data_IF_122007245008
#
_entry.id   IF_122007245008
#
_cell.length_a   1.000
_cell.length_b   1.000
_cell.length_c   1.000
_cell.angle_alpha   90.00
_cell.angle_beta   90.00
_cell.angle_gamma   90.00
#
_symmetry.space_group_name_H-M   'P 1'
#
loop_
_entity.id
_entity.type
_entity.pdbx_description
1 polymer ?
#
# COMPACT_ATOMS: atom_id res chain seq x y z
N UNK A 1 -8.90 -19.34 41.22
CA UNK A 1 -7.27 -19.72 41.86
C UNK A 1 -6.58 -19.08 41.84
N UNK A 2 -6.23 -18.12 42.58
CA UNK A 2 -5.08 -16.76 42.36
C UNK A 2 -3.52 -17.73 42.17
N UNK A 3 -2.81 -18.04 41.53
CA UNK A 3 -1.75 -18.70 40.95
C UNK A 3 -0.78 -17.64 42.37
N UNK A 4 -0.21 -18.23 43.05
CA UNK A 4 0.72 -17.41 43.93
C UNK A 4 1.66 -17.23 43.53
N UNK A 5 2.37 -15.94 43.78
CA UNK A 5 3.49 -15.54 42.82
C UNK A 5 4.67 -16.31 43.40
N UNK A 6 5.51 -16.47 42.15
CA UNK A 6 7.10 -17.33 42.62
C UNK A 6 7.83 -16.34 43.47
N UNK A 7 8.10 -17.14 44.54
CA UNK A 7 8.94 -16.38 45.72
C UNK A 7 10.04 -15.77 45.09
N UNK A 8 10.63 -14.53 45.62
CA UNK A 8 11.79 -13.84 45.12
C UNK A 8 12.11 -13.48 44.10
N UNK A 9 10.71 -13.78 42.93
CA UNK A 9 10.67 -13.33 41.47
C UNK A 9 10.74 -11.48 41.46
N UNK A 10 10.59 -10.90 42.31
CA UNK A 10 11.02 -9.43 42.21
C UNK A 10 12.40 -9.56 42.25
N UNK A 11 13.39 -10.21 43.07
CA UNK A 11 14.77 -9.73 43.22
C UNK A 11 15.33 -10.52 41.71
N UNK A 12 14.69 -11.66 41.83
CA UNK A 12 15.36 -12.64 40.07
C UNK A 12 15.08 -11.22 39.21
N UNK A 13 14.31 -10.73 38.82
CA UNK A 13 13.77 -9.59 37.82
C UNK A 13 14.64 -8.34 37.88
N UNK A 14 15.46 -7.82 39.20
CA UNK A 14 16.11 -7.09 39.45
C UNK A 14 17.55 -7.41 38.86
N UNK A 15 17.83 -8.96 39.46
CA UNK A 15 19.49 -9.17 38.89
C UNK A 15 19.54 -9.96 37.44
N UNK A 16 18.12 -10.35 36.95
CA UNK A 16 18.28 -10.27 35.46
C UNK A 16 18.30 -9.35 34.14
N UNK A 17 17.97 -7.91 35.02
CA UNK A 17 17.96 -6.48 34.43
C UNK A 17 19.00 -6.20 34.27
N UNK A 18 20.03 -6.14 35.55
CA UNK A 18 21.28 -5.82 35.88
C UNK A 18 22.32 -6.92 34.71
N UNK A 19 22.11 -7.92 34.41
CA UNK A 19 22.85 -8.71 33.32
C UNK A 19 22.39 -8.21 32.03
N UNK A 20 21.60 -8.11 31.53
CA UNK A 20 20.99 -7.65 30.67
C UNK A 20 21.42 -6.30 30.11
N UNK A 21 21.57 -5.66 30.69
CA UNK A 21 22.14 -4.43 30.74
C UNK A 21 23.30 -4.29 30.32
N UNK A 22 24.26 -4.85 31.56
CA UNK A 22 25.75 -5.33 31.10
C UNK A 22 25.74 -5.59 29.19
N UNK A 23 24.96 -6.64 29.34
CA UNK A 23 25.59 -7.16 28.08
C UNK A 23 25.01 -6.09 27.09
N UNK A 24 24.04 -5.60 26.97
CA UNK A 24 23.56 -4.57 25.80
C UNK A 24 24.41 -3.46 26.15
N UNK A 25 25.21 -2.93 26.93
CA UNK A 25 26.22 -1.89 26.68
C UNK A 25 27.70 -2.13 26.13
N UNK A 26 27.93 -3.62 26.20
CA UNK A 26 28.79 -4.44 25.75
C UNK A 26 29.02 -4.80 24.49
N UNK A 27 27.90 -4.23 23.98
CA UNK A 27 27.51 -5.26 22.23
C UNK A 27 27.84 -4.21 21.16
N UNK A 28 28.35 -4.28 20.22
CA UNK A 28 28.59 -4.00 19.27
C UNK A 28 27.14 -3.26 18.25
N UNK A 29 26.96 -1.87 18.20
CA UNK A 29 26.06 -1.42 17.89
C UNK A 29 25.85 -1.95 16.19
N UNK A 30 24.51 -2.75 16.14
CA UNK A 30 23.65 -3.46 15.01
C UNK A 30 22.47 -2.96 14.21
N UNK A 31 22.24 -2.85 12.87
CA UNK A 31 21.19 -1.89 12.88
C UNK A 31 19.97 -3.42 12.67
N UNK A 32 20.11 -4.10 13.08
CA UNK A 32 19.33 -5.76 13.47
C UNK A 32 18.81 -5.49 14.87
N UNK A 33 17.77 -5.22 15.14
CA UNK A 33 16.87 -6.28 16.62
C UNK A 33 17.82 -7.65 16.94
N UNK A 34 18.85 -7.39 17.94
CA UNK A 34 19.23 -8.78 18.61
C UNK A 34 18.49 -9.23 19.66
N UNK A 35 18.75 -10.39 20.37
CA UNK A 35 17.98 -10.72 20.98
C UNK A 35 18.02 -9.84 22.35
N UNK A 36 19.17 -9.28 22.57
CA UNK A 36 19.68 -8.39 24.14
C UNK A 36 18.76 -7.74 24.40
N UNK A 37 18.64 -6.94 22.77
CA UNK A 37 18.01 -5.67 22.89
C UNK A 37 16.16 -5.84 23.29
N UNK A 38 15.65 -7.64 22.68
CA UNK A 38 14.50 -8.18 22.89
C UNK A 38 14.28 -8.37 24.86
N UNK A 39 15.41 -9.03 24.89
CA UNK A 39 15.32 -9.35 26.88
C UNK A 39 15.34 -7.71 27.34
N UNK A 40 16.30 -6.74 26.68
CA UNK A 40 16.24 -5.65 27.79
C UNK A 40 14.53 -5.09 27.58
N UNK A 41 13.77 -4.80 26.56
CA UNK A 41 12.74 -4.81 26.82
C UNK A 41 11.78 -5.02 27.30
N UNK A 42 11.80 -6.61 27.26
CA UNK A 42 10.48 -7.90 27.79
C UNK A 42 10.81 -7.31 29.81
N UNK A 43 12.36 -7.49 29.86
CA UNK A 43 12.70 -7.16 31.68
C UNK A 43 12.37 -5.64 31.58
N UNK A 44 12.32 -4.72 31.01
CA UNK A 44 12.06 -3.49 31.84
C UNK A 44 10.15 -3.30 31.64
N UNK A 45 9.56 -3.70 30.81
CA UNK A 45 8.46 -3.96 30.74
C UNK A 45 8.11 -4.46 31.71
N UNK A 46 8.22 -5.91 32.36
CA UNK A 46 7.63 -6.54 33.67
C UNK A 46 8.21 -5.70 34.76
N UNK A 47 9.23 -4.88 35.22
CA UNK A 47 9.75 -4.46 35.99
C UNK A 47 9.24 -3.18 36.59
N UNK A 48 8.87 -2.39 35.27
CA UNK A 48 8.68 -0.68 35.02
C UNK A 48 7.94 -0.04 33.86
N UNK A 49 6.67 -1.49 33.39
CA UNK A 49 5.76 -1.11 32.71
C UNK A 49 6.09 -0.03 31.15
N UNK A 50 4.80 0.38 30.80
CA UNK A 50 5.33 1.86 29.91
C UNK A 50 6.19 2.71 29.68
N UNK A 51 6.27 2.86 30.92
CA UNK A 51 7.60 3.79 31.68
C UNK A 51 8.51 3.79 30.86
N UNK A 52 8.88 3.06 31.72
CA UNK A 52 10.94 2.15 31.67
C UNK A 52 11.01 1.89 30.14
N UNK A 53 9.74 1.77 29.18
CA UNK A 53 9.67 1.27 28.02
C UNK A 53 10.05 2.21 27.19
N UNK A 54 9.42 3.67 27.88
CA UNK A 54 9.70 4.91 27.41
C UNK A 54 10.84 5.71 27.24
N UNK A 55 11.74 5.73 28.45
CA UNK A 55 12.95 5.85 28.56
C UNK A 55 13.82 4.77 27.71
N UNK A 56 13.99 3.56 27.61
CA UNK A 56 14.52 3.07 26.91
C UNK A 56 14.25 2.98 25.30
N UNK A 57 13.01 3.46 25.05
CA UNK A 57 12.68 4.39 23.54
C UNK A 57 13.01 5.72 22.97
N UNK A 58 12.56 6.44 24.04
CA UNK A 58 13.31 7.66 23.91
C UNK A 58 15.39 7.89 23.79
N UNK A 59 15.99 6.83 24.60
CA UNK A 59 17.24 7.26 24.56
C UNK A 59 17.91 6.34 23.06
N UNK A 60 17.35 5.29 22.83
CA UNK A 60 17.64 3.98 22.03
C UNK A 60 17.17 4.94 20.35
N UNK A 61 16.38 5.69 20.30
CA UNK A 61 15.96 5.97 19.26
C UNK A 61 15.42 5.35 18.03
N UNK A 62 15.75 3.90 18.35
CA UNK A 62 15.35 2.74 17.49
C UNK A 62 13.98 2.24 17.07
N UNK A 63 13.85 2.13 15.83
CA UNK A 63 11.99 1.86 15.55
C UNK A 63 11.55 0.45 16.62
N UNK A 64 12.39 -0.46 16.85
CA UNK A 64 12.26 -1.45 17.21
C UNK A 64 11.34 -0.85 18.61
N UNK A 65 12.32 -0.60 19.77
CA UNK A 65 12.22 0.09 20.66
C UNK A 65 10.89 1.05 20.95
N UNK A 66 10.50 1.91 20.09
CA UNK A 66 9.71 2.68 20.13
C UNK A 66 8.34 1.83 19.85
N UNK A 67 8.26 1.28 18.84
CA UNK A 67 7.19 0.21 18.50
C UNK A 67 6.99 -0.80 20.02
N UNK A 68 7.54 -1.19 21.24
CA UNK A 68 7.65 -1.77 22.06
C UNK A 68 6.79 -0.67 22.87
N UNK A 69 7.06 0.23 23.18
CA UNK A 69 6.41 1.14 23.84
C UNK A 69 5.38 1.69 23.40
N UNK A 70 4.88 1.85 22.31
CA UNK A 70 3.50 2.07 21.63
C UNK A 70 2.92 0.93 22.00
N UNK A 71 3.52 -0.26 21.93
CA UNK A 71 2.09 -2.13 21.94
C UNK A 71 1.49 -1.56 23.28
N UNK A 72 3.08 -1.47 24.78
CA UNK A 72 2.93 -2.20 25.65
C UNK A 72 1.48 -0.51 26.33
N UNK A 73 1.36 0.60 25.58
CA UNK A 73 0.17 1.19 25.96
C UNK A 73 -1.29 1.29 24.85
N UNK A 74 -0.92 0.57 23.74
CA UNK A 74 -2.57 -0.25 23.06
C UNK A 74 -2.44 -1.45 24.06
N UNK A 75 -1.82 -2.07 24.06
CA UNK A 75 -1.95 -3.28 24.84
C UNK A 75 -2.79 -3.23 26.49
N UNK A 76 -2.26 -2.18 27.32
CA UNK A 76 -3.15 -1.20 28.44
C UNK A 76 -4.82 -1.12 27.92
N UNK A 77 -4.86 -0.64 27.04
CA UNK A 77 -6.05 0.21 26.88
C UNK A 77 -5.59 1.73 26.70
N UNK A 78 -4.47 2.00 27.08
CA UNK A 78 -4.42 3.64 27.10
C UNK A 78 -4.11 4.12 25.91
N UNK A 79 -5.81 4.51 25.19
CA UNK A 79 -5.94 5.18 23.92
C UNK A 79 -5.17 6.54 24.03
N UNK A 80 -4.93 7.10 24.98
CA UNK A 80 -4.70 8.61 24.99
C UNK A 80 -3.05 8.98 24.98
N UNK A 81 -2.33 8.14 25.70
CA UNK A 81 -0.99 8.00 26.40
C UNK A 81 -0.38 7.12 24.65
N UNK A 82 -1.27 6.20 23.86
CA UNK A 82 -0.57 5.60 22.88
C UNK A 82 -0.52 6.39 21.54
N UNK A 83 -1.61 7.62 21.42
CA UNK A 83 -1.23 8.32 20.32
C UNK A 83 -0.68 9.86 21.16
N UNK A 84 -0.09 10.22 22.13
CA UNK A 84 0.76 10.79 22.11
C UNK A 84 2.33 10.24 22.11
N UNK A 85 2.80 8.65 22.34
CA UNK A 85 3.80 7.76 22.28
C UNK A 85 3.98 7.88 20.33
N UNK A 86 3.20 7.60 19.99
CA UNK A 86 3.05 7.55 18.47
C UNK A 86 3.01 8.82 18.15
N UNK A 87 3.22 9.96 18.12
CA UNK A 87 3.30 10.92 17.60
C UNK A 87 4.95 11.61 17.95
N UNK A 88 5.41 10.81 19.49
CA UNK A 88 6.78 11.50 20.12
C UNK A 88 7.56 10.20 18.93
N UNK A 89 7.10 9.18 18.79
CA UNK A 89 7.68 8.21 18.15
C UNK A 89 8.34 8.55 16.59
N UNK A 90 7.29 8.85 16.33
CA UNK A 90 7.41 9.57 14.56
C UNK A 90 8.84 10.92 14.72
N UNK A 91 8.68 11.18 15.46
CA UNK A 91 9.56 12.51 15.71
C UNK A 91 10.86 12.06 16.04
N UNK A 92 10.63 10.82 16.60
CA UNK A 92 12.29 10.38 17.51
C UNK A 92 13.25 9.44 16.51
N UNK A 93 12.39 8.93 15.85
CA UNK A 93 12.79 7.51 14.98
C UNK A 93 14.01 8.27 14.14
N UNK A 94 15.22 7.03 13.97
CA UNK A 94 16.42 7.87 13.69
C UNK A 94 16.84 6.57 12.71
N UNK A 95 16.38 4.96 12.86
CA UNK A 95 17.43 4.11 12.45
C UNK A 95 16.63 3.68 11.13
N UNK A 96 15.42 3.76 10.80
CA UNK A 96 14.40 3.32 9.77
C UNK A 96 13.35 4.30 9.20
N UNK A 97 13.94 5.54 7.73
CA UNK A 97 13.21 6.51 7.69
C UNK A 97 11.62 5.83 7.26
N UNK A 98 11.08 4.44 6.87
CA UNK A 98 9.95 4.13 6.60
C UNK A 98 9.09 3.55 7.54
N UNK A 99 9.94 3.70 9.02
CA UNK A 99 9.36 3.90 10.23
C UNK A 99 8.59 4.55 10.46
N UNK A 100 8.74 5.86 10.56
CA UNK A 100 7.92 6.85 10.67
C UNK A 100 6.65 6.76 10.18
N UNK A 101 6.42 6.45 8.98
CA UNK A 101 4.70 6.30 8.40
C UNK A 101 3.67 5.16 8.96
N UNK A 102 5.35 4.22 9.79
CA UNK A 102 4.08 3.30 10.62
C UNK A 102 3.65 3.78 12.33
N UNK A 103 4.57 4.64 12.71
CA UNK A 103 3.69 5.65 14.15
C UNK A 103 2.91 6.37 13.66
N UNK A 104 3.10 7.22 12.63
CA UNK A 104 1.66 8.08 12.12
C UNK A 104 0.38 7.16 11.75
N UNK A 105 0.54 5.76 11.36
CA UNK A 105 0.02 4.68 10.98
C UNK A 105 -0.77 4.79 12.31
N UNK A 106 -0.08 4.47 13.36
CA UNK A 106 -0.48 4.14 14.83
C UNK A 106 -1.36 5.11 15.39
N UNK A 107 -0.76 5.86 15.32
CA UNK A 107 -1.16 7.67 15.80
C UNK A 107 -2.85 7.78 15.39
N UNK A 108 -2.88 7.92 13.97
CA UNK A 108 -4.30 7.86 13.37
C UNK A 108 -5.25 6.55 13.57
N UNK A 109 -4.75 5.54 13.87
CA UNK A 109 -5.65 4.53 14.93
C UNK A 109 -5.58 4.62 15.97
N UNK A 110 -4.98 5.25 16.70
CA UNK A 110 -5.32 5.67 18.62
C UNK A 110 -6.60 7.38 18.00
N UNK A 111 -6.39 7.47 17.33
CA UNK A 111 -7.81 8.89 17.09
C UNK A 111 -8.82 8.27 16.46
N UNK A 112 -8.81 7.47 15.86
CA UNK A 112 -9.79 6.26 14.98
C UNK A 112 -10.48 5.80 16.79
N UNK A 113 -10.16 4.80 17.39
CA UNK A 113 -10.22 4.28 18.82
C UNK A 113 -10.77 5.45 19.57
N UNK A 114 -10.56 6.45 19.79
CA UNK A 114 -11.10 7.63 20.59
C UNK A 114 -12.04 8.44 20.12
N UNK A 115 -12.24 7.72 18.75
CA UNK A 115 -13.39 8.75 18.04
C UNK A 115 -12.98 10.29 18.03
N UNK A 116 -11.64 10.98 17.61
CA UNK A 116 -11.45 11.76 17.16
C UNK A 116 -11.60 12.57 16.47
N UNK A 117 -12.12 13.93 16.64
CA UNK A 117 -11.95 15.04 15.28
C UNK A 117 -10.80 15.04 14.05
N UNK A 118 -9.61 14.54 14.66
CA UNK A 118 -8.46 14.59 14.46
C UNK A 118 -8.41 13.94 13.34
N UNK A 119 -9.33 12.84 13.18
CA UNK A 119 -8.40 11.30 12.81
C UNK A 119 -8.29 11.57 11.29
N UNK A 120 -9.03 12.78 10.20
CA UNK A 120 -8.72 13.00 9.21
C UNK A 120 -7.18 13.50 8.60
N UNK A 121 -7.14 14.52 9.50
CA UNK A 121 -6.02 15.46 9.24
C UNK A 121 -4.73 14.65 9.96
N UNK A 122 -5.06 13.52 10.81
CA UNK A 122 -4.05 12.19 11.05
C UNK A 122 -3.85 11.59 9.89
N UNK A 123 -4.75 11.07 9.26
CA UNK A 123 -4.59 10.23 7.98
C UNK A 123 -3.90 11.02 6.81
N UNK A 124 -4.01 12.07 6.45
CA UNK A 124 -3.53 13.03 5.75
C UNK A 124 -1.86 13.30 6.04
N UNK A 125 -1.23 13.39 7.48
CA UNK A 125 0.05 13.98 7.59
C UNK A 125 0.84 12.41 7.58
N UNK A 126 0.10 10.89 7.86
CA UNK A 126 0.68 9.81 7.78
C UNK A 126 0.53 9.43 6.35
N UNK A 127 0.18 10.08 5.10
CA UNK A 127 0.26 9.82 3.89
C UNK A 127 1.40 10.82 3.30
N UNK A 128 0.91 12.02 3.62
CA UNK A 128 1.92 13.13 3.34
C UNK A 128 3.83 12.84 3.78
N UNK A 129 3.80 12.46 5.15
CA UNK A 129 5.23 11.76 5.17
C UNK A 129 5.63 10.59 4.69
N UNK A 130 4.60 9.62 4.72
CA UNK A 130 5.09 8.03 3.90
C UNK A 130 4.01 8.04 2.95
N UNK A 131 3.94 8.77 1.79
CA UNK A 131 3.08 8.13 0.67
C UNK A 131 3.08 6.42 0.31
N UNK A 132 1.57 6.34 0.23
CA UNK A 132 1.40 4.96 0.09
C UNK A 132 0.04 4.46 -0.37
N UNK A 133 -0.07 3.79 -1.45
CA UNK A 133 -1.42 3.85 -2.06
C UNK A 133 -2.52 3.54 -0.78
N UNK A 134 -2.11 2.74 0.21
CA UNK A 134 -3.21 2.06 1.42
C UNK A 134 -3.23 3.81 2.28
N UNK A 135 -2.29 4.31 2.57
CA UNK A 135 -2.48 5.29 3.36
C UNK A 135 -3.73 6.26 2.64
N UNK A 136 -3.28 6.53 1.25
CA UNK A 136 -3.76 7.42 0.36
C UNK A 136 -5.39 7.10 0.59
N UNK A 137 -5.77 5.74 0.20
CA UNK A 137 -7.27 5.03 0.54
C UNK A 137 -7.91 5.34 1.40
N UNK A 138 -7.20 5.02 2.41
CA UNK A 138 -7.89 5.59 4.28
C UNK A 138 -7.93 7.43 4.46
N UNK A 139 -7.16 8.14 3.56
CA UNK A 139 -7.33 9.54 3.66
C UNK A 139 -8.53 9.51 2.88
N UNK A 140 -8.48 9.18 1.30
CA UNK A 140 -9.56 9.70 0.42
C UNK A 140 -10.94 8.95 0.97
N UNK A 141 -10.72 7.62 1.77
CA UNK A 141 -12.08 6.98 2.52
C UNK A 141 -12.64 8.11 3.62
N UNK A 142 -12.48 9.06 4.02
CA UNK A 142 -12.86 10.00 4.71
C UNK A 142 -13.62 10.83 4.18
N UNK A 143 -13.98 10.82 2.73
CA UNK A 143 -15.17 11.98 2.20
C UNK A 143 -16.51 11.52 1.82
N UNK A 144 -17.15 12.77 2.81
CA UNK A 144 -18.39 12.34 2.75
C UNK A 144 -19.22 11.95 1.19
N UNK A 145 -18.66 13.21 0.03
CA UNK A 145 -19.44 13.11 -1.07
C UNK A 145 -18.12 13.31 -2.28
N UNK A 146 -18.65 13.27 -3.74
CA UNK A 146 -18.09 13.40 -4.72
C UNK A 146 -17.00 15.15 -5.14
N UNK A 147 -17.53 16.01 -4.33
CA UNK A 147 -17.64 17.19 -4.63
C UNK A 147 -15.66 16.63 -3.71
N UNK A 148 -15.99 16.72 -2.22
CA UNK A 148 -15.15 16.69 -1.35
C UNK A 148 -13.61 15.99 -1.93
N UNK A 149 -14.41 14.31 -2.41
CA UNK A 149 -13.28 13.48 -3.05
C UNK A 149 -12.79 13.95 -4.17
N UNK A 150 -12.84 14.89 -4.82
CA UNK A 150 -12.49 15.49 -6.29
C UNK A 150 -11.70 16.63 -5.81
N UNK A 151 -11.76 17.62 -4.96
CA UNK A 151 -10.78 18.48 -4.28
C UNK A 151 -10.18 17.95 -4.00
N UNK A 152 -10.12 17.34 -2.75
CA UNK A 152 -9.08 16.27 -2.20
C UNK A 152 -8.13 15.44 -3.00
N UNK A 153 -8.67 14.86 -3.96
CA UNK A 153 -7.41 14.36 -5.12
C UNK A 153 -6.83 15.05 -5.86
N UNK A 154 -7.20 16.63 -6.11
CA UNK A 154 -6.96 17.40 -6.40
C UNK A 154 -5.08 18.12 -5.47
N UNK A 155 -5.92 18.50 -4.34
CA UNK A 155 -4.50 18.59 -3.15
C UNK A 155 -3.50 17.50 -3.17
N UNK A 156 -4.30 16.52 -3.63
CA UNK A 156 -3.02 15.18 -3.47
C UNK A 156 -2.31 15.15 -4.37
N UNK A 157 -2.83 15.45 -5.73
CA UNK A 157 -2.23 15.74 -7.17
C UNK A 157 -0.25 16.28 -6.51
N UNK A 158 -1.17 17.87 -6.05
CA UNK A 158 -0.23 18.83 -5.66
C UNK A 158 1.27 17.62 -4.83
N UNK A 159 1.51 17.60 -4.29
CA UNK A 159 1.95 16.56 -3.51
C UNK A 159 2.56 15.28 -3.70
N UNK A 160 2.02 14.08 -4.38
CA UNK A 160 2.36 13.15 -4.47
C UNK A 160 3.61 13.15 -5.27
N UNK A 161 4.64 11.90 -5.23
CA UNK A 161 5.72 11.82 -5.47
C UNK A 161 5.79 11.27 -6.90
N UNK A 162 6.44 12.15 -7.79
CA UNK A 162 6.43 11.84 -8.92
C UNK A 162 6.94 10.13 -9.30
N UNK A 163 7.37 9.72 -8.43
CA UNK A 163 7.68 7.75 -8.84
C UNK A 163 6.40 7.15 -8.59
N UNK A 164 5.68 7.69 -7.47
CA UNK A 164 4.09 6.93 -7.44
C UNK A 164 3.23 6.71 -8.19
N UNK A 165 3.17 6.49 -9.56
CA UNK A 165 2.84 6.66 -10.84
C UNK A 165 1.25 6.12 -10.96
N UNK A 166 0.98 4.79 -9.93
CA UNK A 166 -0.21 4.45 -9.33
C UNK A 166 -1.04 4.87 -8.34
N UNK A 167 -0.63 5.96 -7.74
CA UNK A 167 -1.31 6.50 -6.56
C UNK A 167 -1.96 7.68 -7.58
N UNK A 168 -0.67 8.54 -8.86
CA UNK A 168 -0.97 9.45 -8.90
C UNK A 168 -1.94 9.22 -10.54
N UNK A 169 -2.22 8.01 -10.75
CA UNK A 169 -3.01 7.52 -12.33
C UNK A 169 -4.75 7.07 -11.18
N UNK A 170 -4.62 6.57 -9.92
CA UNK A 170 -5.83 6.81 -9.44
C UNK A 170 -6.37 8.15 -8.89
N UNK A 171 -5.39 8.91 -8.60
CA UNK A 171 -5.86 10.53 -8.57
C UNK A 171 -6.49 11.31 -9.43
N UNK A 172 -6.48 11.00 -10.58
CA UNK A 172 -6.57 11.48 -12.37
C UNK A 172 -7.86 10.81 -12.46
N UNK A 173 -7.75 9.40 -12.35
CA UNK A 173 -9.19 8.88 -12.46
C UNK A 173 -10.20 9.56 -11.63
N UNK A 174 -10.27 9.26 -10.19
CA UNK A 174 -11.17 10.00 -9.51
C UNK A 174 -11.49 11.46 -9.72
N UNK A 175 -10.67 11.88 -10.67
CA UNK A 175 -10.98 13.32 -10.72
C UNK A 175 -11.90 13.62 -12.43
N UNK A 176 -11.69 11.96 -12.78
CA UNK A 176 -12.43 11.89 -14.53
C UNK A 176 -11.68 12.77 -15.61
N UNK A 177 -10.38 12.33 -15.41
CA UNK A 177 -9.47 13.38 -16.21
C UNK A 177 -8.48 11.64 -16.59
N UNK A 178 -9.07 10.85 -17.47
CA UNK A 178 -9.13 9.98 -18.13
C UNK A 178 -8.00 9.98 -19.14
N UNK A 179 -8.31 10.76 -19.88
CA UNK A 179 -7.05 10.85 -20.97
C UNK A 179 -5.86 11.00 -20.14
N UNK A 180 -5.69 11.79 -19.52
CA UNK A 180 -4.65 11.77 -18.15
C UNK A 180 -3.78 10.41 -17.98
N UNK A 181 -4.39 9.81 -17.29
CA UNK A 181 -4.73 8.78 -16.87
C UNK A 181 -4.01 7.29 -17.90
N UNK A 182 -4.69 7.60 -19.49
CA UNK A 182 -4.37 7.05 -20.51
C UNK A 182 -2.78 7.13 -20.78
N UNK A 183 -2.28 8.64 -20.33
CA UNK A 183 -0.88 9.20 -20.72
C UNK A 183 0.52 8.15 -19.88
N UNK A 184 -0.49 8.18 -18.37
CA UNK A 184 0.54 7.51 -17.79
C UNK A 184 0.13 6.05 -17.90
N UNK A 185 -0.61 5.24 -18.87
CA UNK A 185 -0.42 4.13 -19.36
C UNK A 185 0.22 3.72 -20.32
N UNK A 186 0.11 4.37 -21.06
CA UNK A 186 0.38 4.60 -22.82
C UNK A 186 2.46 5.01 -22.26
N UNK A 187 2.76 5.33 -21.34
CA UNK A 187 3.95 5.48 -20.76
C UNK A 187 4.21 4.66 -19.85
N UNK A 188 3.79 4.27 -19.21
CA UNK A 188 4.60 2.80 -18.17
C UNK A 188 5.34 1.62 -19.12
N UNK A 189 5.87 0.98 -18.16
CA UNK A 189 7.05 0.53 -18.52
C UNK A 189 6.52 -0.96 -18.81
N UNK A 190 6.60 -1.83 -19.82
CA UNK A 190 6.12 -3.08 -20.06
C UNK A 190 6.52 -4.43 -19.41
N UNK A 191 7.45 -4.08 -18.82
CA UNK A 191 8.54 -5.23 -17.89
C UNK A 191 8.02 -5.21 -16.44
N UNK A 192 7.67 -3.74 -15.97
CA UNK A 192 7.80 -3.19 -15.14
C UNK A 192 6.02 -3.65 -13.93
N UNK A 193 5.09 -4.48 -14.55
CA UNK A 193 3.89 -4.94 -14.43
C UNK A 193 4.09 -5.86 -12.76
N UNK A 194 5.64 -5.92 -12.27
CA UNK A 194 5.57 -6.71 -10.58
C UNK A 194 5.73 -5.92 -10.15
N UNK A 195 6.12 -4.54 -10.11
CA UNK A 195 6.54 -3.06 -9.32
C UNK A 195 4.98 -2.65 -9.32
N UNK A 196 4.85 -2.77 -7.88
CA UNK A 196 3.74 -2.71 -6.96
C UNK A 196 3.27 -0.83 -7.60
N UNK A 197 3.83 0.29 -7.87
CA UNK A 197 3.55 1.72 -8.14
C UNK A 197 3.08 1.49 -9.92
N UNK A 198 3.29 0.24 -10.82
CA UNK A 198 2.81 0.51 -11.80
C UNK A 198 1.50 0.58 -12.33
N UNK A 199 1.05 1.73 -12.85
CA UNK A 199 0.05 2.28 -13.03
C UNK A 199 -1.48 1.30 -14.10
N UNK A 200 -0.58 0.25 -14.70
CA UNK A 200 -1.37 -0.50 -15.14
C UNK A 200 -2.04 -1.72 -14.09
N UNK A 201 -1.94 -1.88 -13.05
CA UNK A 201 -2.84 -2.41 -12.43
C UNK A 201 -4.08 -1.96 -11.76
N UNK A 202 -4.00 -0.65 -12.07
CA UNK A 202 -5.12 0.12 -11.89
C UNK A 202 -5.91 0.61 -12.93
N UNK A 203 -5.36 1.44 -13.90
CA UNK A 203 -5.82 2.28 -15.40
C UNK A 203 -6.51 1.44 -16.06
N UNK A 204 -5.88 0.01 -16.43
CA UNK A 204 -6.11 -1.09 -17.16
C UNK A 204 -7.71 -1.64 -16.91
N UNK A 205 -7.50 -2.42 -15.97
CA UNK A 205 -9.15 -3.34 -15.62
C UNK A 205 -10.27 -1.93 -15.33
N UNK A 206 -10.25 -0.94 -14.63
CA UNK A 206 -11.08 0.63 -14.57
C UNK A 206 -11.28 0.81 -16.42
N UNK A 207 -10.43 1.21 -17.27
CA UNK A 207 -10.72 1.30 -18.58
C UNK A 207 -11.04 0.05 -19.21
N UNK A 208 -10.89 -1.21 -18.98
CA UNK A 208 -11.94 -2.34 -19.55
C UNK A 208 -13.45 -2.59 -18.77
N UNK A 209 -13.70 -2.36 -17.72
CA UNK A 209 -14.89 -2.09 -16.93
C UNK A 209 -15.58 -1.12 -17.25
N UNK A 210 -15.30 0.12 -17.65
CA UNK A 210 -16.21 1.83 -18.34
C UNK A 210 -16.37 0.88 -20.25
N UNK A 211 -15.54 0.59 -20.76
CA UNK A 211 -15.47 0.26 -21.84
C UNK A 211 -17.10 -1.16 -22.07
N UNK A 212 -16.74 -2.04 -20.87
CA UNK A 212 -17.46 -2.98 -20.99
C UNK A 212 -19.03 -2.68 -20.11
N UNK A 213 -19.25 -1.64 -19.78
CA UNK A 213 -20.68 -1.58 -18.82
C UNK A 213 -20.80 -2.12 -17.98
N UNK A 214 -19.33 -2.72 -17.04
CA UNK A 214 -19.48 -4.08 -15.80
C UNK A 214 -19.11 -2.52 -14.89
N UNK A 215 -19.50 -3.29 -13.49
CA UNK A 215 -19.05 -2.66 -12.16
C UNK A 215 -16.95 -2.54 -12.30
N UNK A 216 -16.72 -1.35 -11.95
CA UNK A 216 -15.13 -1.73 -11.97
C UNK A 216 -14.91 -2.28 -10.93
N UNK A 217 -13.94 -3.66 -10.93
CA UNK A 217 -13.93 -4.36 -9.83
C UNK A 217 -12.44 -4.52 -9.90
N UNK A 218 -11.14 -3.95 -9.37
CA UNK A 218 -9.53 -3.89 -9.59
C UNK A 218 -9.39 -4.85 -8.15
N UNK A 219 -8.59 -6.08 -8.97
CA UNK A 219 -7.81 -6.71 -7.93
C UNK A 219 -6.33 -6.02 -7.99
N UNK A 220 -5.98 -5.07 -6.90
CA UNK A 220 -4.06 -4.93 -6.99
C UNK A 220 -3.41 -5.86 -6.56
N UNK A 221 -2.42 -6.17 -7.13
CA UNK A 221 -1.50 -6.91 -6.50
C UNK A 221 -1.21 -6.41 -5.10
N UNK A 222 -0.87 -7.69 -4.14
CA UNK A 222 -0.60 -7.23 -2.78
C UNK A 222 1.01 -6.40 -2.47
N UNK A 223 0.82 -5.40 -1.98
CA UNK A 223 1.53 -4.91 -1.67
C UNK A 223 2.14 -5.44 -0.38
N UNK A 224 3.79 -6.80 -0.43
CA UNK A 224 4.61 -6.95 0.60
C UNK A 224 4.29 -5.73 1.70
N UNK A 225 4.28 -4.82 1.54
CA UNK A 225 4.16 -3.51 2.96
C UNK A 225 2.82 -3.15 3.67
N UNK A 226 1.90 -4.35 3.06
CA UNK A 226 0.91 -4.52 3.84
C UNK A 226 0.26 -5.36 4.26
N UNK A 227 1.76 -6.45 4.26
CA UNK A 227 1.41 -7.78 5.01
C UNK A 227 0.81 -8.09 6.28
N UNK A 228 1.30 -7.00 6.89
CA UNK A 228 0.85 -6.77 8.63
C UNK A 228 -0.20 -6.71 8.69
N UNK A 229 -1.06 -6.53 7.90
CA UNK A 229 -2.55 -6.62 7.64
C UNK A 229 -3.10 -7.99 7.84
N UNK A 230 -3.03 -9.03 7.37
CA UNK A 230 -3.04 -10.11 6.96
C UNK A 230 -3.42 -11.27 8.30
N UNK A 231 -2.55 -10.93 9.16
CA UNK A 231 -2.86 -11.93 10.69
C UNK A 231 -4.33 -11.29 11.27
N UNK A 232 -5.18 -12.39 11.52
CA UNK A 232 -6.63 -12.40 12.02
C UNK A 232 -6.22 -12.46 13.38
N UNK A 233 -5.58 -11.30 13.98
CA UNK A 233 -5.05 -10.90 15.40
C UNK A 233 -6.35 -10.37 15.51
N UNK A 234 -6.65 -9.84 17.04
CA UNK A 234 -8.27 -9.49 17.20
C UNK A 234 -7.74 -7.89 17.70
N UNK A 235 -6.64 -7.49 17.10
CA UNK A 235 -6.23 -6.05 17.58
C UNK A 235 -6.75 -5.26 16.52
N UNK A 236 -6.90 -3.94 16.56
CA UNK A 236 -7.64 -2.66 15.94
C UNK A 236 -6.96 -2.37 15.25
N UNK A 237 -7.88 -2.37 13.91
CA UNK A 237 -7.12 -2.02 12.58
C UNK A 237 -7.81 -0.63 12.06
N UNK A 238 -6.35 0.15 11.08
CA UNK A 238 -7.01 1.05 10.48
C UNK A 238 -8.53 0.88 9.50
N UNK A 239 -9.38 1.47 9.86
CA UNK A 239 -10.42 1.22 8.58
C UNK A 239 -9.91 1.79 6.87
N UNK A 240 -9.78 0.76 6.04
CA UNK A 240 -9.06 1.22 4.70
C UNK A 240 -10.18 0.93 3.42
N UNK A 241 -10.85 1.65 3.11
CA UNK A 241 -11.73 1.88 2.29
C UNK A 241 -11.00 1.10 0.63
N UNK A 242 -11.76 -0.02 0.40
CA UNK A 242 -11.83 -0.17 -0.97
C UNK A 242 -11.69 0.46 -2.10
N UNK A 243 -10.54 0.53 -3.17
CA UNK A 243 -10.93 0.97 -4.36
C UNK A 243 -12.51 1.07 -5.17
N UNK A 244 -13.32 0.07 -5.23
CA UNK A 244 -14.01 -0.10 -5.38
C UNK A 244 -15.40 1.38 -5.23
N UNK A 245 -15.01 1.55 -3.47
CA UNK A 245 -16.38 2.44 -3.09
C UNK A 245 -15.39 3.40 -3.47
N UNK A 246 -14.19 3.93 -3.44
CA UNK A 246 -13.75 5.25 -3.76
C UNK A 246 -14.44 6.05 -5.46
N UNK A 247 -14.08 4.69 -6.47
CA UNK A 247 -14.58 4.78 -7.62
C UNK A 247 -15.87 5.26 -7.34
N UNK A 248 -16.91 4.14 -6.92
CA UNK A 248 -18.68 4.46 -6.73
C UNK A 248 -18.88 5.71 -6.36
N UNK A 249 -17.60 6.60 -5.39
CA UNK A 249 -18.11 7.52 -4.74
C UNK A 249 -17.67 8.54 -5.89
N UNK A 250 -16.43 8.27 -6.38
CA UNK A 250 -16.52 9.20 -7.66
C UNK A 250 -17.60 9.44 -8.44
N UNK A 251 -17.69 8.19 -9.03
CA UNK A 251 -19.59 8.25 -10.32
C UNK A 251 -18.74 8.19 -11.28
N UNK A 252 -17.52 7.28 -11.51
CA UNK A 252 -17.05 7.46 -13.09
C UNK A 252 -17.35 6.87 -13.84
N UNK A 253 -17.52 7.25 -15.29
CA UNK A 253 -18.40 7.05 -16.20
C UNK A 253 -17.34 6.72 -17.33
N UNK A 254 -17.86 6.14 -18.23
CA UNK A 254 -17.16 6.38 -19.83
C UNK A 254 -17.61 7.66 -20.38
N UNK A 255 -16.75 8.53 -20.95
CA UNK A 255 -16.44 9.71 -21.32
C UNK A 255 -17.36 9.56 -22.67
N UNK A 256 -18.61 10.85 -23.31
CA UNK A 256 -19.18 10.55 -24.60
C UNK A 256 -18.23 10.51 -25.08
N UNK A 257 -17.10 11.97 -24.93
CA UNK A 257 -16.40 12.14 -26.33
C UNK A 257 -15.38 10.62 -26.66
N UNK A 258 -15.24 10.73 -28.03
CA UNK A 258 -14.60 9.63 -28.63
C UNK A 258 -13.44 9.92 -28.82
N UNK A 259 -12.94 10.97 -29.00
CA UNK A 259 -11.22 11.23 -29.00
C UNK A 259 -10.87 10.58 -27.22
N UNK A 260 -11.12 11.35 -26.74
CA UNK A 260 -10.95 10.24 -25.46
C UNK A 260 -11.18 9.28 -25.53
N UNK A 261 -12.47 8.82 -25.63
CA UNK A 261 -12.41 6.86 -25.85
C UNK A 261 -11.42 6.58 -26.59
N UNK A 262 -10.94 7.31 -27.86
CA UNK A 262 -10.09 6.62 -28.93
C UNK A 262 -8.15 6.44 -28.09
N UNK A 263 -8.41 7.64 -27.17
CA UNK A 263 -7.05 7.77 -26.62
C UNK A 263 -6.84 7.04 -25.66
N UNK A 264 -7.89 6.48 -25.09
CA UNK A 264 -7.82 5.02 -23.82
C UNK A 264 -7.73 3.80 -24.16
N UNK A 265 -8.02 3.65 -25.86
CA UNK A 265 -7.71 2.15 -26.18
C UNK A 265 -6.23 2.50 -27.07
N UNK A 266 -5.99 3.54 -27.58
CA UNK A 266 -4.80 3.87 -28.05
C UNK A 266 -3.57 3.41 -26.64
N UNK A 267 -3.67 3.98 -25.30
CA UNK A 267 -3.01 3.81 -24.47
C UNK A 267 -3.22 2.44 -23.57
N UNK A 268 -4.29 1.42 -23.87
CA UNK A 268 -4.46 0.17 -23.40
C UNK A 268 -3.40 -0.55 -24.64
N UNK A 269 -3.88 -0.28 -25.62
CA UNK A 269 -3.07 -1.43 -26.93
C UNK A 269 -1.22 -1.31 -26.44
N UNK A 270 -1.07 0.06 -26.56
CA UNK A 270 0.77 0.58 -26.38
C UNK A 270 0.84 -0.30 -25.08
N UNK A 271 0.25 -0.28 -23.65
CA UNK A 271 0.74 -1.11 -22.67
C UNK A 271 0.79 -2.28 -22.83
N UNK A 272 -0.46 -2.99 -23.60
CA UNK A 272 -0.51 -4.91 -23.89
C UNK A 272 0.83 -4.89 -25.01
N UNK A 273 1.27 -3.83 -26.09
CA UNK A 273 1.91 -4.49 -26.90
C UNK A 273 3.42 -4.41 -26.04
N UNK A 274 3.58 -3.11 -25.23
CA UNK A 274 5.13 -3.31 -25.06
C UNK A 274 5.14 -4.34 -23.59
N UNK A 275 3.77 -4.97 -22.81
CA UNK A 275 4.26 -6.00 -21.96
C UNK A 275 4.75 -7.40 -22.70
N UNK A 276 4.04 -7.77 -24.10
CA UNK A 276 4.71 -8.39 -25.12
C UNK A 276 5.83 -8.61 -25.29
N UNK A 277 6.01 -7.17 -25.90
CA UNK A 277 7.50 -7.08 -26.34
C UNK A 277 8.81 -7.25 -25.15
N UNK A 278 8.23 -6.58 -24.04
CA UNK A 278 9.17 -7.34 -22.85
C UNK A 278 8.71 -8.56 -22.32
N UNK A 279 7.88 -9.35 -22.15
CA UNK A 279 8.25 -10.34 -21.71
C UNK A 279 8.48 -11.73 -22.98
N UNK A 280 8.47 -11.33 -24.04
CA UNK A 280 8.80 -12.31 -25.38
C UNK A 280 10.29 -11.94 -25.08
N UNK A 281 11.05 -10.61 -25.03
CA UNK A 281 12.20 -10.40 -25.44
C UNK A 281 13.18 -11.12 -23.98
N UNK A 282 12.55 -10.90 -22.72
CA UNK A 282 13.35 -11.72 -21.55
C UNK A 282 12.99 -13.16 -21.27
N UNK A 283 12.05 -13.71 -21.90
CA UNK A 283 11.60 -15.13 -22.18
C UNK A 283 10.82 -15.37 -20.67
N UNK A 284 10.12 -14.83 -20.65
CA UNK A 284 9.54 -14.50 -19.07
C UNK A 284 8.33 -15.36 -19.51
N UNK A 285 8.66 -16.61 -19.76
CA UNK A 285 7.17 -17.45 -20.36
C UNK A 285 6.30 -17.73 -19.12
N UNK A 286 6.40 -17.40 -17.69
CA UNK A 286 5.28 -17.72 -16.61
C UNK A 286 4.51 -15.86 -16.73
N UNK A 287 4.90 -15.01 -17.45
CA UNK A 287 3.47 -14.10 -17.64
C UNK A 287 3.49 -13.92 -19.02
N UNK A 288 3.31 -14.71 -19.82
CA UNK A 288 2.75 -14.52 -21.27
C UNK A 288 1.13 -14.78 -21.32
N UNK A 289 0.42 -15.54 -20.21
CA UNK A 289 -0.82 -15.45 -20.07
C UNK A 289 -1.42 -13.96 -19.66
N UNK A 290 -0.65 -13.05 -19.01
CA UNK A 290 -1.03 -12.31 -18.71
C UNK A 290 -1.18 -11.24 -19.79
N UNK A 291 -0.10 -11.37 -20.14
CA UNK A 291 0.51 -10.56 -21.80
C UNK A 291 -0.57 -10.67 -22.83
N UNK A 292 -1.06 -11.92 -22.63
CA UNK A 292 -2.03 -12.11 -23.82
C UNK A 292 -3.54 -11.91 -23.38
N UNK A 293 -3.67 -11.90 -21.90
CA UNK A 293 -5.66 -11.24 -21.40
C UNK A 293 -5.15 -9.85 -21.71
N UNK A 294 -4.48 -9.16 -21.86
CA UNK A 294 -4.12 -7.83 -22.23
C UNK A 294 -4.45 -7.06 -23.15
N UNK A 295 -3.73 -7.90 -24.48
CA UNK A 295 -4.46 -7.84 -25.77
C UNK A 295 -5.47 -8.06 -25.60
N UNK A 296 -6.18 -9.60 -25.49
CA UNK A 296 -7.53 -9.86 -25.43
C UNK A 296 -8.58 -8.99 -25.52
N UNK A 297 -8.47 -8.39 -24.34
CA UNK A 297 -9.20 -7.82 -23.51
C UNK A 297 -8.96 -5.89 -23.74
N UNK A 298 -8.30 -5.63 -24.70
CA UNK A 298 -7.82 -4.46 -25.73
C UNK A 298 -8.99 -4.56 -26.73
N UNK A 299 -8.93 -5.54 -27.28
CA UNK A 299 -9.71 -5.97 -28.80
C UNK A 299 -11.36 -5.78 -27.92
N UNK A 300 -11.79 -6.97 -27.20
CA UNK A 300 -12.96 -6.76 -26.67
C UNK A 300 -13.38 -5.20 -26.00
N UNK A 301 -12.97 -4.62 -25.57
CA UNK A 301 -13.06 -3.12 -25.20
C UNK A 301 -13.32 -2.18 -26.41
N UNK A 302 -12.00 -2.65 -27.44
CA UNK A 302 -12.58 -1.42 -28.76
C UNK A 302 -14.17 -1.85 -29.08
N UNK A 303 -14.41 -3.24 -29.30
CA UNK A 303 -15.27 -3.76 -29.94
C UNK A 303 -15.99 -3.62 -31.60
N UNK A 304 -14.51 -2.86 -32.24
CA UNK A 304 -14.66 -2.42 -33.64
C UNK A 304 -13.69 -3.49 -34.39
N UNK A 305 -14.02 -3.71 -35.56
CA UNK A 305 -13.43 -4.70 -37.01
C UNK A 305 -11.70 -4.45 -36.70
N UNK A 306 -11.52 -2.99 -36.88
CA UNK A 306 -10.19 -2.23 -36.20
C UNK A 306 -9.54 -2.89 -35.30
N UNK A 307 -10.19 -3.28 -34.06
CA UNK A 307 -9.74 -3.60 -32.89
C UNK A 307 -9.13 -5.25 -33.15
N UNK A 308 -10.52 -6.28 -33.88
CA UNK A 308 -9.91 -7.21 -34.16
C UNK A 308 -8.65 -7.53 -35.11
N UNK A 309 -8.40 -6.70 -35.92
CA UNK A 309 -7.73 -6.60 -37.49
C UNK A 309 -5.78 -6.57 -36.44
N UNK A 310 -5.96 -5.34 -35.29
CA UNK A 310 -4.99 -5.14 -34.65
C UNK A 310 -4.35 -6.61 -33.74
N UNK A 311 -5.58 -6.99 -32.86
CA UNK A 311 -5.69 -8.82 -32.44
C UNK A 311 -4.48 -9.19 -33.32
N UNK A 312 -5.32 -9.85 -34.56
CA UNK A 312 -4.70 -10.67 -35.48
C UNK A 312 -3.17 -9.91 -35.66
N UNK A 313 -3.12 -9.08 -36.07
CA UNK A 313 -1.58 -8.89 -36.53
C UNK A 313 -0.69 -8.82 -35.87
N UNK A 314 -0.93 -8.58 -34.45
CA UNK A 314 0.11 -8.70 -33.22
C UNK A 314 0.29 -10.21 -32.96
N UNK A 315 -1.25 -10.88 -33.33
CA UNK A 315 -0.50 -12.22 -33.22
C UNK A 315 0.47 -13.54 -34.24
N UNK A 316 0.27 -12.52 -35.20
CA UNK A 316 1.07 -12.96 -36.61
C UNK A 316 2.56 -12.16 -36.23
N UNK A 317 2.74 -11.33 -35.76
CA UNK A 317 4.44 -10.61 -35.28
C UNK A 317 4.87 -11.29 -34.68
N UNK A 318 4.34 -12.27 -33.45
CA UNK A 318 4.38 -13.18 -32.55
C UNK A 318 4.26 -14.55 -32.71
N UNK A 319 4.13 -14.60 -34.07
CA UNK A 319 4.08 -16.22 -34.32
C UNK A 319 4.89 -17.25 -33.82
N UNK A 320 6.23 -16.72 -33.74
CA UNK A 320 7.36 -17.51 -33.41
C UNK A 320 7.42 -17.78 -32.09
N UNK A 321 6.43 -17.59 -31.01
CA UNK A 321 6.10 -17.87 -29.62
C UNK A 321 5.19 -18.34 -29.39
N UNK A 322 5.23 -19.96 -29.75
CA UNK A 322 3.98 -21.30 -30.06
C UNK A 322 3.21 -21.18 -28.52
N UNK A 323 4.41 -20.54 -27.01
CA UNK A 323 3.69 -21.16 -26.23
C UNK A 323 2.92 -19.64 -25.80
N UNK A 324 3.51 -18.20 -25.86
CA UNK A 324 2.44 -16.95 -26.31
C UNK A 324 1.12 -17.31 -27.32
N UNK A 325 0.86 -18.02 -28.33
CA UNK A 325 0.01 -18.24 -28.95
C UNK A 325 -0.63 -18.97 -28.25
N UNK A 326 -0.74 -20.03 -27.56
CA UNK A 326 -1.82 -20.95 -26.58
C UNK A 326 -1.88 -19.88 -25.49
N UNK A 327 -1.33 -18.83 -25.06
CA UNK A 327 -2.07 -17.73 -24.12
C UNK A 327 -2.96 -17.28 -24.92
N UNK A 328 -3.07 -16.77 -25.96
CA UNK A 328 -3.48 -15.98 -26.66
C UNK A 328 -5.16 -16.56 -26.84
N UNK A 329 -4.98 -18.23 -27.07
CA UNK A 329 -5.80 -19.05 -27.20
C UNK A 329 -7.03 -19.21 -25.93
N UNK A 330 -6.03 -19.37 -25.20
CA UNK A 330 -6.64 -19.13 -23.60
C UNK A 330 -7.52 -18.37 -23.32
N UNK A 331 -6.56 -16.96 -23.14
CA UNK A 331 -7.31 -15.72 -23.00
C UNK A 331 -8.93 -15.60 -24.33
N UNK A 332 -9.22 -16.57 -24.81
CA UNK A 332 -10.15 -16.20 -25.77
C UNK A 332 -10.38 -15.21 -27.45
N UNK A 333 -8.77 -14.91 -27.89
CA UNK A 333 -8.52 -14.68 -29.10
C UNK A 333 -8.70 -15.46 -30.37
#
# INVERSE_FOLDING_TARGET
MAVDPLPDFGEFLAQWRALVEERVAGAKQSDWDRREDRWLREVVERTQGAAGLAEVARRSRRSDDLRAWCRALVEAGDWTAAQSAYEEAAELVEDRAYARGGFLDGAALAAQELGSDDLDASLERAWREAPSLSRLLRWLGGCANREELVERAGAALDVVPARAARQRALLHVLREELEVAATLLANARGLRWSDAEHPGHLVFPVFVALFGGAKVTVQLPRDYRDMGSVMDDDRPKLRTTGFDELLRLADVTLPEDEDIRSTMIAAMRKAAEKRIEGVTANKRRRHYGHAASLAVQCAQADGSPAGNAWLCELMDEYRRYPALKREFKAAGA
#
